data_IF_282964855769
#
_entry.id   IF_282964855769
#
_cell.length_a   1.000
_cell.length_b   1.000
_cell.length_c   1.000
_cell.angle_alpha   90.00
_cell.angle_beta   90.00
_cell.angle_gamma   90.00
#
_symmetry.space_group_name_H-M   'P 1'
#
loop_
_entity.id
_entity.type
_entity.pdbx_description
1 polymer ?
#
# COMPACT_ATOMS: atom_id res chain seq x y z
N UNK A 1 23.85 -1.41 1.34
CA UNK A 1 25.39 -1.46 0.88
C UNK A 1 25.45 -1.25 -0.96
N UNK A 2 24.48 -2.54 -1.95
CA UNK A 2 24.99 -2.65 -3.28
C UNK A 2 24.79 -1.49 -3.86
N UNK A 3 23.90 -0.12 -3.60
CA UNK A 3 23.62 0.97 -4.59
C UNK A 3 24.86 1.57 -4.22
N UNK A 4 25.54 2.15 -3.38
CA UNK A 4 26.84 2.35 -2.90
C UNK A 4 28.14 2.39 -3.61
N UNK A 5 28.29 0.63 -3.69
CA UNK A 5 29.43 -0.15 -4.45
C UNK A 5 28.83 0.24 -5.75
N UNK A 6 28.04 -0.11 -6.78
CA UNK A 6 27.57 0.29 -7.93
C UNK A 6 27.86 1.36 -8.60
N UNK A 7 27.94 2.46 -7.41
CA UNK A 7 27.62 3.91 -7.63
C UNK A 7 28.81 3.77 -7.68
N UNK A 8 29.76 3.60 -7.34
CA UNK A 8 31.17 3.88 -6.36
C UNK A 8 32.13 3.53 -7.96
N UNK A 9 31.84 2.15 -8.25
CA UNK A 9 32.45 1.86 -9.79
C UNK A 9 32.39 2.57 -10.53
N UNK A 10 30.71 2.90 -11.42
CA UNK A 10 30.48 4.20 -12.00
C UNK A 10 31.28 5.40 -12.33
N UNK A 11 31.27 6.00 -11.17
CA UNK A 11 32.09 7.20 -10.54
C UNK A 11 33.61 6.72 -11.31
N UNK A 12 34.16 5.54 -10.85
CA UNK A 12 35.21 5.08 -10.60
C UNK A 12 35.54 5.16 -12.57
N UNK A 13 34.88 4.72 -13.17
CA UNK A 13 34.69 3.99 -14.53
C UNK A 13 34.92 5.58 -15.64
N UNK A 14 34.34 6.63 -14.91
CA UNK A 14 34.10 7.58 -15.62
C UNK A 14 35.29 8.88 -14.97
N UNK A 15 35.84 8.62 -14.00
CA UNK A 15 37.18 9.06 -13.55
C UNK A 15 38.46 8.72 -14.22
N UNK A 16 38.26 7.25 -14.59
CA UNK A 16 39.48 6.29 -15.24
C UNK A 16 39.76 6.93 -16.44
N UNK A 17 38.73 7.33 -17.14
CA UNK A 17 38.33 7.19 -18.88
C UNK A 17 38.52 8.57 -18.61
N UNK A 18 38.04 9.99 -18.00
CA UNK A 18 38.54 10.78 -18.36
C UNK A 18 39.89 11.59 -18.38
N UNK A 19 40.64 10.72 -16.73
CA UNK A 19 42.08 10.84 -16.86
C UNK A 19 42.82 10.06 -18.37
N UNK A 20 42.34 8.61 -18.61
CA UNK A 20 43.09 8.66 -19.52
C UNK A 20 43.11 8.72 -21.06
N UNK A 21 41.93 10.00 -21.08
CA UNK A 21 41.32 11.14 -22.42
C UNK A 21 42.20 12.27 -21.84
N UNK A 22 43.12 12.59 -20.95
CA UNK A 22 44.00 13.54 -20.32
C UNK A 22 45.34 13.17 -20.45
N UNK A 23 45.45 12.20 -20.52
CA UNK A 23 47.20 11.25 -20.89
C UNK A 23 47.16 11.47 -22.01
N UNK A 24 46.29 10.97 -22.98
CA UNK A 24 45.82 11.08 -24.73
C UNK A 24 46.39 9.40 -24.88
N UNK A 25 45.67 8.34 -23.71
CA UNK A 25 45.98 6.92 -23.67
C UNK A 25 44.89 6.16 -24.28
N UNK A 26 43.21 7.02 -23.96
CA UNK A 26 42.32 6.74 -24.94
C UNK A 26 41.83 8.28 -25.71
N UNK A 27 40.86 7.81 -26.79
CA UNK A 27 39.78 9.31 -27.10
C UNK A 27 38.73 9.32 -25.40
N UNK A 28 38.64 10.82 -25.86
CA UNK A 28 37.45 10.98 -24.96
C UNK A 28 35.89 10.49 -25.21
N UNK A 29 35.60 10.30 -26.61
CA UNK A 29 34.48 9.34 -26.91
C UNK A 29 34.66 8.38 -25.82
N UNK A 30 35.33 7.29 -25.35
CA UNK A 30 35.32 6.41 -24.31
C UNK A 30 34.26 6.84 -23.03
N UNK A 31 34.55 8.48 -22.39
CA UNK A 31 33.49 8.52 -21.31
C UNK A 31 32.12 8.71 -21.42
N UNK A 32 31.56 8.39 -22.72
CA UNK A 32 30.06 8.58 -22.69
C UNK A 32 29.64 6.79 -22.22
N UNK A 33 30.20 6.38 -22.06
CA UNK A 33 30.27 4.81 -21.80
C UNK A 33 29.30 4.75 -20.67
N UNK A 34 30.86 5.20 -19.16
CA UNK A 34 29.96 5.40 -18.27
C UNK A 34 29.48 6.46 -17.80
N UNK A 35 29.24 7.34 -18.31
CA UNK A 35 28.25 8.44 -18.60
C UNK A 35 26.62 8.37 -18.54
N UNK A 36 26.38 7.26 -19.58
CA UNK A 36 24.95 6.88 -19.94
C UNK A 36 24.79 5.68 -19.05
N UNK A 37 26.04 4.87 -18.63
CA UNK A 37 25.77 3.55 -17.17
C UNK A 37 25.06 4.81 -16.16
N UNK A 38 25.44 5.84 -15.80
CA UNK A 38 25.30 6.60 -14.99
C UNK A 38 23.84 7.38 -14.71
N UNK A 39 23.52 7.86 -16.02
CA UNK A 39 22.17 8.10 -16.49
C UNK A 39 21.02 7.40 -15.77
N UNK A 40 21.17 5.92 -16.92
CA UNK A 40 20.26 5.18 -16.53
C UNK A 40 20.44 3.97 -15.21
N UNK A 41 21.38 4.20 -14.35
CA UNK A 41 21.37 4.09 -12.97
C UNK A 41 20.41 4.81 -12.22
N UNK A 42 20.44 6.51 -12.40
CA UNK A 42 19.89 7.39 -11.66
C UNK A 42 18.13 6.90 -11.56
N UNK A 43 17.98 7.05 -13.11
CA UNK A 43 16.34 6.61 -13.40
C UNK A 43 16.29 4.93 -12.98
N UNK A 44 17.25 3.73 -12.60
CA UNK A 44 16.93 2.59 -11.84
C UNK A 44 16.35 2.40 -10.80
N UNK A 45 17.50 3.83 -9.82
CA UNK A 45 17.63 4.09 -8.45
C UNK A 45 16.20 4.62 -8.18
N UNK A 46 15.98 5.86 -8.89
CA UNK A 46 14.51 6.23 -8.96
C UNK A 46 13.42 5.74 -8.83
N UNK A 47 12.88 4.69 -10.03
CA UNK A 47 12.23 3.58 -10.16
C UNK A 47 12.14 2.39 -8.84
N UNK A 48 13.19 2.31 -8.34
CA UNK A 48 13.19 1.41 -7.10
C UNK A 48 12.59 1.97 -5.81
N UNK A 49 13.15 3.37 -5.69
CA UNK A 49 12.44 3.92 -4.40
C UNK A 49 11.20 4.51 -4.69
N UNK A 50 10.62 4.78 -5.66
CA UNK A 50 9.14 4.82 -5.85
C UNK A 50 8.46 3.50 -5.48
N UNK A 51 9.10 2.55 -6.43
CA UNK A 51 7.86 1.62 -5.75
C UNK A 51 8.29 0.84 -4.36
N UNK A 52 9.13 0.97 -3.81
CA UNK A 52 9.46 1.03 -2.22
C UNK A 52 8.75 1.63 -1.14
N UNK A 53 8.37 2.92 -1.61
CA UNK A 53 7.62 3.97 -0.70
C UNK A 53 6.57 3.18 -1.23
N UNK A 54 5.81 3.31 -2.76
CA UNK A 54 4.42 2.67 -2.70
C UNK A 54 4.23 1.79 -1.89
N UNK A 55 5.19 0.35 -2.02
CA UNK A 55 4.40 -1.36 -1.04
C UNK A 55 4.57 -1.07 0.19
N UNK A 56 5.32 0.17 0.87
CA UNK A 56 5.13 0.57 2.07
C UNK A 56 3.90 0.91 2.49
N UNK A 57 3.76 2.05 1.53
CA UNK A 57 1.88 2.50 2.10
C UNK A 57 1.21 1.87 1.37
N UNK A 58 1.43 0.75 0.85
CA UNK A 58 0.07 -0.46 0.56
C UNK A 58 0.05 -0.86 1.75
N UNK A 59 0.88 -1.27 2.47
CA UNK A 59 1.24 -2.64 3.93
C UNK A 59 0.54 -1.74 4.91
N UNK A 60 0.96 -0.40 5.44
CA UNK A 60 0.45 0.58 5.60
C UNK A 60 -1.38 0.81 5.91
N UNK A 61 -1.50 0.95 5.21
CA UNK A 61 -2.77 1.09 4.90
C UNK A 61 -3.61 0.02 4.87
N UNK A 62 -3.05 -1.46 4.64
CA UNK A 62 -4.13 -2.85 5.08
C UNK A 62 -3.49 -2.70 6.28
N UNK A 63 -2.61 -2.70 6.72
CA UNK A 63 -2.32 -2.65 8.54
C UNK A 63 -3.79 -1.71 9.25
N UNK A 64 -3.79 -0.40 8.81
CA UNK A 64 -4.63 0.77 9.31
C UNK A 64 -5.89 0.10 9.12
N UNK A 65 -6.30 -0.47 7.94
CA UNK A 65 -7.91 -0.92 7.62
C UNK A 65 -7.84 -2.35 8.46
N UNK A 66 -7.25 -2.92 8.89
CA UNK A 66 -7.28 -4.53 9.76
C UNK A 66 -7.37 -4.01 11.06
N UNK A 67 -7.07 -2.76 11.69
CA UNK A 67 -6.76 -2.82 13.14
C UNK A 67 -8.83 -2.39 13.42
N UNK A 68 -9.73 -2.30 12.63
CA UNK A 68 -11.00 -2.17 13.09
C UNK A 68 -11.76 -3.46 13.29
N UNK A 69 -11.09 -4.77 12.19
CA UNK A 69 -11.01 -5.74 12.89
C UNK A 69 -10.38 -7.11 12.84
N UNK A 70 -9.37 -6.99 13.56
CA UNK A 70 -8.23 -8.10 13.73
C UNK A 70 -7.29 -7.69 14.74
N UNK A 71 -6.57 -6.39 15.61
CA UNK A 71 -6.10 -6.14 16.29
C UNK A 71 -6.70 -7.40 17.88
N UNK A 72 -7.32 -7.98 17.93
CA UNK A 72 -7.27 -8.80 18.76
C UNK A 72 -6.31 -9.74 18.12
N UNK A 73 -5.49 -9.52 18.93
CA UNK A 73 -4.12 -11.03 18.80
C UNK A 73 -4.74 -12.45 19.21
N UNK A 74 -4.84 -13.26 18.12
CA UNK A 74 -5.57 -14.17 17.90
C UNK A 74 -4.72 -15.57 19.54
N UNK A 75 -3.39 -14.82 19.10
CA UNK A 75 -2.17 -15.16 20.54
C UNK A 75 -2.70 -15.16 21.48
N UNK A 76 -3.16 -14.30 21.69
CA UNK A 76 -3.64 -13.12 23.45
C UNK A 76 -4.91 -14.16 23.84
N UNK A 77 -5.99 -14.30 22.73
CA UNK A 77 -7.34 -14.73 22.69
C UNK A 77 -7.21 -16.13 23.11
N UNK A 78 -6.67 -17.06 23.21
CA UNK A 78 -5.90 -17.77 23.00
C UNK A 78 -5.13 -17.95 24.43
N UNK A 79 -6.18 -17.95 25.38
CA UNK A 79 -5.59 -17.92 26.80
C UNK A 79 -5.80 -19.58 26.83
N UNK A 80 -4.18 -19.64 26.84
CA UNK A 80 -4.20 -21.17 27.82
C UNK A 80 -4.61 -20.93 28.75
N UNK A 81 -5.85 -21.19 29.13
CA UNK A 81 -6.69 -21.48 30.81
C UNK A 81 -5.61 -22.45 30.75
N UNK A 82 -4.70 -22.01 31.99
CA UNK A 82 -3.09 -22.52 32.69
C UNK A 82 -4.35 -23.73 33.55
N UNK A 83 -5.00 -24.49 33.35
CA UNK A 83 -5.51 -25.42 33.56
C UNK A 83 -3.73 -26.09 34.41
N UNK A 84 -4.01 -25.48 35.49
CA UNK A 84 -3.70 -26.35 36.96
C UNK A 84 -4.16 -27.52 36.27
N UNK A 85 -2.98 -29.19 36.35
CA UNK A 85 -3.62 -30.07 36.15
C UNK A 85 -3.55 -30.59 37.62
N UNK A 86 -5.02 -30.71 38.11
CA UNK A 86 -5.47 -30.88 39.48
C UNK A 86 -6.00 -32.05 39.20
N UNK A 87 -4.79 -33.14 39.11
CA UNK A 87 -4.99 -34.82 39.16
C UNK A 87 -6.62 -35.28 40.02
N UNK A 88 -7.75 -35.50 39.25
CA UNK A 88 -9.38 -35.56 39.87
C UNK A 88 -9.28 -37.34 39.71
N UNK A 89 -9.13 -37.84 41.03
CA UNK A 89 -9.54 -39.16 40.82
C UNK A 89 -10.67 -39.52 40.02
N UNK A 90 -10.98 -41.07 39.22
CA UNK A 90 -11.84 -41.51 38.79
C UNK A 90 -13.30 -41.16 39.43
N UNK A 91 -13.41 -41.60 40.79
CA UNK A 91 -14.42 -41.24 41.66
C UNK A 91 -15.30 -40.58 41.79
N UNK A 92 -14.42 -38.90 41.46
CA UNK A 92 -14.87 -37.45 41.17
C UNK A 92 -15.30 -36.59 40.43
N UNK A 93 -14.77 -37.41 39.40
CA UNK A 93 -15.28 -37.06 37.99
C UNK A 93 -16.92 -37.12 37.40
N UNK A 94 -17.39 -36.41 37.68
CA UNK A 94 -19.06 -36.41 37.11
C UNK A 94 -18.56 -37.27 35.76
N UNK A 95 -19.49 -37.99 35.15
CA UNK A 95 -19.77 -38.63 33.96
C UNK A 95 -20.38 -38.17 33.39
N UNK A 96 -19.88 -36.59 32.43
CA UNK A 96 -20.06 -35.80 31.52
C UNK A 96 -19.94 -36.60 30.69
N UNK A 97 -20.96 -37.48 30.15
CA UNK A 97 -21.47 -37.78 28.71
C UNK A 97 -20.72 -38.71 27.75
N UNK A 98 -20.59 -39.75 27.64
CA UNK A 98 -20.42 -40.75 26.92
C UNK A 98 -21.36 -40.59 25.84
N UNK A 99 -20.73 -39.61 24.83
CA UNK A 99 -21.85 -39.23 23.54
C UNK A 99 -21.35 -40.42 22.37
N UNK A 100 -22.50 -41.34 23.03
CA UNK A 100 -22.11 -42.79 21.67
C UNK A 100 -22.53 -42.19 20.62
N UNK A 101 -21.24 -41.78 19.61
CA UNK A 101 -21.49 -41.26 18.07
C UNK A 101 -21.70 -42.86 17.35
N UNK A 102 -22.89 -42.37 16.24
CA UNK A 102 -22.71 -43.60 15.15
C UNK A 102 -21.51 -43.91 15.19
N UNK A 103 -21.41 -45.32 14.78
CA UNK A 103 -20.29 -46.24 14.49
C UNK A 103 -20.44 -45.04 12.71
N UNK A 104 -19.16 -44.69 11.82
CA UNK A 104 -18.85 -43.97 10.34
C UNK A 104 -18.57 -42.62 11.06
N UNK A 105 -19.03 -42.06 12.29
CA UNK A 105 -18.68 -40.80 12.43
C UNK A 105 -17.41 -40.14 12.71
N UNK A 106 -16.41 -41.29 12.97
CA UNK A 106 -15.42 -41.21 13.69
C UNK A 106 -14.14 -40.95 12.07
N UNK A 107 -14.34 -41.40 11.30
CA UNK A 107 -14.02 -41.67 9.49
C UNK A 107 -14.17 -39.93 9.43
N UNK A 108 -15.24 -39.46 9.54
CA UNK A 108 -14.74 -38.10 9.23
C UNK A 108 -14.34 -36.89 10.09
N UNK A 109 -13.90 -36.97 11.31
CA UNK A 109 -12.97 -36.53 11.97
C UNK A 109 -11.78 -35.79 11.70
N UNK A 110 -11.23 -36.67 10.42
CA UNK A 110 -9.93 -36.59 9.93
C UNK A 110 -10.17 -35.92 8.35
N UNK A 111 -11.39 -35.87 8.08
CA UNK A 111 -11.16 -35.68 6.66
C UNK A 111 -11.19 -34.44 6.12
N UNK A 112 -10.55 -34.12 5.72
CA UNK A 112 -10.24 -32.38 5.21
C UNK A 112 -11.56 -31.98 4.41
N UNK A 113 -12.41 -31.14 4.62
CA UNK A 113 -13.53 -30.68 3.80
C UNK A 113 -13.48 -29.53 3.54
N UNK A 114 -13.36 -29.38 1.49
CA UNK A 114 -13.34 -27.98 0.99
C UNK A 114 -14.16 -27.01 1.31
N UNK A 115 -13.52 -25.58 1.62
CA UNK A 115 -14.23 -24.77 1.73
C UNK A 115 -15.08 -24.01 0.95
N UNK A 116 -15.85 -23.64 0.33
CA UNK A 116 -16.50 -22.87 -0.59
C UNK A 116 -15.84 -21.14 -0.32
N UNK A 117 -15.06 -20.82 -1.53
CA UNK A 117 -14.69 -19.53 -1.28
C UNK A 117 -15.65 -18.82 -2.56
N UNK A 118 -16.28 -17.55 -1.75
CA UNK A 118 -16.92 -16.95 -2.41
C UNK A 118 -15.88 -15.90 -3.76
N UNK A 119 -16.56 -16.38 -5.16
CA UNK A 119 -15.67 -15.45 -6.48
C UNK A 119 -15.70 -14.12 -5.56
N UNK A 120 -14.34 -13.89 -6.34
CA UNK A 120 -13.98 -12.45 -6.23
C UNK A 120 -14.74 -11.26 -7.14
N UNK A 121 -14.68 -10.15 -6.59
CA UNK A 121 -15.69 -9.15 -7.23
C UNK A 121 -15.96 -8.57 -8.43
N UNK A 122 -14.29 -8.85 -9.67
CA UNK A 122 -14.30 -8.54 -10.77
C UNK A 122 -14.85 -9.62 -11.74
N UNK A 123 -15.45 -10.71 -11.07
CA UNK A 123 -15.98 -11.62 -11.81
C UNK A 123 -17.61 -11.27 -12.33
N UNK A 124 -18.48 -10.92 -11.09
CA UNK A 124 -19.51 -10.60 -11.70
C UNK A 124 -19.71 -8.81 -11.47
N UNK A 125 -18.87 -8.23 -11.65
CA UNK A 125 -18.84 -6.46 -11.62
C UNK A 125 -19.39 -6.34 -12.87
N UNK A 126 -20.07 -5.29 -13.21
CA UNK A 126 -20.36 -4.67 -14.77
C UNK A 126 -19.03 -4.18 -15.26
N UNK A 127 -18.95 -4.63 -16.46
CA UNK A 127 -17.68 -4.27 -17.04
C UNK A 127 -17.47 -2.84 -16.71
N UNK A 128 -16.74 -2.39 -16.94
CA UNK A 128 -15.81 -0.63 -16.96
C UNK A 128 -16.72 0.11 -18.18
N UNK A 129 -17.82 0.80 -18.21
CA UNK A 129 -17.77 1.69 -19.08
C UNK A 129 -16.54 2.19 -19.86
N UNK A 130 -16.37 2.32 -21.06
CA UNK A 130 -15.23 2.92 -21.73
C UNK A 130 -15.67 4.12 -22.21
N UNK A 131 -15.41 5.23 -21.77
CA UNK A 131 -15.85 6.56 -22.75
C UNK A 131 -15.69 6.09 -23.88
N UNK A 132 -16.29 6.54 -24.92
CA UNK A 132 -15.96 6.31 -26.92
C UNK A 132 -16.33 8.12 -26.67
N UNK A 133 -15.07 8.80 -26.40
CA UNK A 133 -14.45 10.15 -26.63
C UNK A 133 -14.56 10.08 -28.30
N UNK A 134 -15.25 10.31 -29.18
CA UNK A 134 -14.67 10.78 -31.08
C UNK A 134 -14.42 12.44 -30.71
N UNK A 135 -12.96 11.99 -31.39
CA UNK A 135 -12.25 13.77 -31.57
C UNK A 135 -12.99 14.29 -32.56
N UNK A 136 -13.66 15.07 -32.75
CA UNK A 136 -13.66 16.09 -33.58
C UNK A 136 -11.99 16.65 -34.09
N UNK A 137 -11.43 15.99 -35.46
CA UNK A 137 -10.47 17.03 -35.75
C UNK A 137 -10.09 17.68 -36.90
N UNK A 138 -11.25 18.07 -38.03
CA UNK A 138 -12.04 18.52 -38.60
C UNK A 138 -11.92 20.24 -38.47
N UNK A 139 -11.50 20.58 -37.13
CA UNK A 139 -10.93 22.06 -36.81
C UNK A 139 -9.80 21.81 -35.75
N UNK A 140 -8.81 22.80 -36.34
CA UNK A 140 -7.40 22.88 -35.46
C UNK A 140 -7.58 23.53 -34.39
N UNK A 141 -7.38 23.01 -33.29
CA UNK A 141 -6.93 23.68 -31.94
C UNK A 141 -8.65 23.72 -31.14
N UNK A 142 -9.48 23.12 -31.74
CA UNK A 142 -10.85 22.67 -30.98
C UNK A 142 -10.57 21.83 -29.39
N UNK A 143 -10.24 20.52 -29.79
CA UNK A 143 -9.39 19.57 -28.33
C UNK A 143 -8.89 20.47 -27.97
N UNK A 144 -7.84 21.32 -27.70
CA UNK A 144 -6.87 21.62 -27.46
C UNK A 144 -7.98 22.85 -26.10
N UNK A 145 -8.59 23.76 -26.69
CA UNK A 145 -9.17 24.57 -25.84
C UNK A 145 -10.25 24.14 -25.48
N UNK A 146 -11.44 22.63 -25.77
CA UNK A 146 -12.11 22.03 -24.57
C UNK A 146 -11.33 21.99 -23.47
N UNK A 147 -9.82 20.99 -23.94
CA UNK A 147 -9.38 20.55 -22.71
C UNK A 147 -8.69 21.64 -21.77
N UNK A 148 -8.26 22.82 -21.85
CA UNK A 148 -8.12 23.83 -21.40
C UNK A 148 -9.10 24.19 -20.27
N UNK A 149 -10.33 24.39 -20.94
CA UNK A 149 -12.00 24.73 -20.66
C UNK A 149 -12.05 24.06 -19.21
N UNK A 150 -12.37 22.19 -19.36
CA UNK A 150 -12.79 21.40 -18.36
C UNK A 150 -11.55 21.45 -17.53
N UNK A 151 -10.13 21.76 -17.73
CA UNK A 151 -9.02 21.47 -16.99
C UNK A 151 -9.37 22.67 -16.11
N UNK A 152 -9.95 24.11 -16.39
CA UNK A 152 -10.08 25.58 -15.90
C UNK A 152 -11.31 25.31 -14.63
N UNK A 153 -12.53 24.66 -15.47
CA UNK A 153 -13.81 24.24 -14.40
C UNK A 153 -13.70 23.04 -13.50
N UNK A 154 -12.72 21.92 -13.56
CA UNK A 154 -12.17 20.79 -12.45
C UNK A 154 -11.74 21.75 -11.67
N UNK A 155 -10.27 22.82 -12.06
CA UNK A 155 -9.58 23.22 -11.00
C UNK A 155 -10.77 24.44 -10.54
N UNK A 156 -11.58 25.04 -10.72
CA UNK A 156 -12.65 25.69 -10.20
C UNK A 156 -13.41 25.11 -9.17
N UNK A 157 -13.90 23.75 -9.86
CA UNK A 157 -15.02 22.68 -8.82
C UNK A 157 -14.03 22.04 -7.98
N UNK A 158 -12.86 22.10 -7.61
CA UNK A 158 -11.87 21.38 -6.74
C UNK A 158 -11.47 22.46 -5.61
N UNK A 159 -11.42 23.72 -6.00
CA UNK A 159 -11.25 24.49 -5.20
C UNK A 159 -12.42 25.02 -4.64
N UNK A 160 -12.28 24.80 -3.08
CA UNK A 160 -13.31 25.09 -2.35
C UNK A 160 -13.83 27.05 -2.52
N UNK A 161 -15.00 27.26 -2.39
CA UNK A 161 -15.16 28.17 -2.83
C UNK A 161 -14.83 29.49 -2.06
N UNK A 162 -14.59 30.16 -1.81
CA UNK A 162 -13.91 31.61 -1.13
C UNK A 162 -15.06 31.98 0.12
N UNK A 163 -16.19 31.70 0.18
CA UNK A 163 -17.15 31.76 1.33
C UNK A 163 -16.94 30.45 1.89
N UNK A 164 -16.63 29.17 1.56
CA UNK A 164 -16.53 27.90 2.10
C UNK A 164 -15.41 27.48 2.99
N UNK A 165 -13.86 28.62 2.53
CA UNK A 165 -12.63 28.66 3.51
C UNK A 165 -13.27 29.11 4.84
N UNK A 166 -13.67 30.42 5.07
CA UNK A 166 -14.05 31.06 6.27
C UNK A 166 -14.70 30.42 7.33
N UNK A 167 -16.12 29.34 6.52
CA UNK A 167 -16.89 28.56 7.42
C UNK A 167 -15.99 27.54 7.96
N UNK A 168 -15.08 26.90 7.20
CA UNK A 168 -14.10 25.86 8.28
C UNK A 168 -13.04 26.32 9.27
N UNK A 169 -12.22 27.84 8.99
CA UNK A 169 -12.02 28.08 9.86
C UNK A 169 -12.64 28.51 11.39
N UNK A 170 -13.37 29.22 11.23
CA UNK A 170 -14.41 29.26 12.11
C UNK A 170 -15.19 27.73 12.82
N UNK A 171 -15.27 26.49 12.12
CA UNK A 171 -15.86 25.59 12.99
C UNK A 171 -14.50 25.24 13.70
N UNK A 172 -13.12 24.47 12.80
CA UNK A 172 -11.86 24.34 13.50
C UNK A 172 -11.40 25.57 14.84
N UNK A 173 -11.58 26.50 14.75
CA UNK A 173 -11.77 27.52 16.16
C UNK A 173 -12.44 26.56 16.93
N UNK A 174 -13.87 26.64 16.46
CA UNK A 174 -14.87 26.12 17.71
C UNK A 174 -14.42 24.70 18.10
N UNK A 175 -14.43 24.03 17.24
CA UNK A 175 -13.54 22.09 18.13
C UNK A 175 -12.48 22.79 18.93
N UNK A 176 -11.31 23.53 18.63
CA UNK A 176 -10.30 23.85 19.45
C UNK A 176 -10.69 23.99 20.99
N UNK A 177 -11.40 25.32 21.07
CA UNK A 177 -11.77 25.54 21.92
C UNK A 177 -12.93 24.58 22.99
N UNK A 178 -13.54 23.65 22.41
CA UNK A 178 -14.16 22.74 23.06
C UNK A 178 -13.53 21.84 23.68
N UNK A 179 -12.54 21.30 22.68
CA UNK A 179 -10.91 20.73 23.15
C UNK A 179 -10.02 20.89 24.32
N UNK A 180 -10.28 22.24 24.48
CA UNK A 180 -9.50 22.97 25.61
C UNK A 180 -10.41 23.37 26.68
N UNK A 181 -11.48 23.39 26.40
CA UNK A 181 -12.20 23.29 27.99
C UNK A 181 -12.58 21.79 28.15
N UNK A 182 -12.65 20.86 27.37
CA UNK A 182 -12.83 19.71 28.09
C UNK A 182 -11.61 18.72 28.70
N UNK A 183 -10.41 19.43 27.90
CA UNK A 183 -8.69 19.19 28.40
C UNK A 183 -8.78 19.62 30.09
N UNK A 184 -9.20 21.14 30.01
CA UNK A 184 -9.30 21.78 31.70
C UNK A 184 -10.19 21.23 32.88
N UNK A 185 -11.15 19.91 32.40
CA UNK A 185 -12.07 19.78 33.24
C UNK A 185 -11.78 18.24 33.94
N UNK A 186 -10.75 17.76 33.23
CA UNK A 186 -9.70 16.04 33.70
C UNK A 186 -8.75 16.58 34.97
#
# INVERSE_FOLDING_TARGET
>A
MQRRITFAILIISLLTTIVGGLMNTLKFSFALIPLTGIIIYVAHVRRQTISEKLYKRRIKNLQQGQSGASSANLSEVVNHATQKEHWIPLSERELSGVVILPKGSAENRGAWQPNEVPVPTYVNAPKAVTPRRTIDLTTPGQWSDEQERLAREALAAATPSRDQVFDQDLAEEAVEKLNTSRAANE
#
